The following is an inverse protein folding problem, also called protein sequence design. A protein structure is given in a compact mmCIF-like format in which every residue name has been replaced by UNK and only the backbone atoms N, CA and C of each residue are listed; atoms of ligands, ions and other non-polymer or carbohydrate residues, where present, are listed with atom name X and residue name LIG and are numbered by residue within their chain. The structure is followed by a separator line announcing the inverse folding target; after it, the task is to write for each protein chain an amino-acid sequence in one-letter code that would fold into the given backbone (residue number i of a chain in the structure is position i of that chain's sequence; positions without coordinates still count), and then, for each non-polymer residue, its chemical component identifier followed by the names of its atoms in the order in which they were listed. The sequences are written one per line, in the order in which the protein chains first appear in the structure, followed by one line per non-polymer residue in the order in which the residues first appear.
data_IF_073500044768
#
_entry.id   IF_073500044768
#
_cell.length_a   1.000
_cell.length_b   1.000
_cell.length_c   1.000
_cell.angle_alpha   90.00
_cell.angle_beta   90.00
_cell.angle_gamma   90.00
#
_symmetry.space_group_name_H-M   'P 1'
#
loop_
_entity.id
_entity.type
_entity.pdbx_description
1 polymer ?
#
# COMPACT_ATOMS: atom_id res chain seq x y z
N UNK A 1 -15.68 -13.07 -1.64
CA UNK A 1 -14.67 -11.98 -2.15
C UNK A 1 -15.00 -10.50 -0.63
N UNK A 2 -13.56 -10.39 -0.21
CA UNK A 2 -13.90 -9.45 1.24
C UNK A 2 -13.69 -7.66 -0.03
N UNK A 3 -14.47 -6.60 0.19
CA UNK A 3 -14.31 -5.42 -0.16
C UNK A 3 -13.39 -5.14 0.31
N UNK A 4 -13.16 -4.10 -0.73
CA UNK A 4 -11.46 -2.78 0.04
C UNK A 4 -11.86 -2.22 1.52
N UNK A 5 -13.33 -1.57 1.51
CA UNK A 5 -13.48 -1.73 2.77
C UNK A 5 -13.42 -2.41 4.02
N UNK A 6 -13.94 -3.87 3.82
CA UNK A 6 -14.15 -4.61 4.86
C UNK A 6 -12.33 -4.81 4.89
N UNK A 7 -11.43 -4.83 3.98
CA UNK A 7 -10.00 -5.00 4.57
C UNK A 7 -9.71 -3.80 4.91
N UNK A 8 -10.19 -2.81 5.07
CA UNK A 8 -9.59 -1.77 5.68
C UNK A 8 -10.01 -1.66 7.40
N UNK A 9 -11.41 -2.31 7.37
CA UNK A 9 -12.14 -2.59 8.64
C UNK A 9 -11.39 -3.80 9.67
N UNK A 10 -10.63 -4.78 8.72
CA UNK A 10 -10.10 -5.70 9.41
C UNK A 10 -8.45 -5.25 10.20
N UNK A 11 -7.98 -4.30 8.91
CA UNK A 11 -6.87 -3.47 9.40
C UNK A 11 -7.04 -2.55 10.56
N UNK A 12 -7.75 -2.01 10.49
CA UNK A 12 -8.20 -0.81 11.73
C UNK A 12 -8.30 -2.14 13.17
N UNK A 13 -8.60 -3.07 12.98
CA UNK A 13 -9.13 -3.77 14.22
C UNK A 13 -7.83 -4.68 14.84
N UNK A 14 -6.79 -5.09 13.71
CA UNK A 14 -5.54 -5.28 14.05
C UNK A 14 -4.45 -4.14 15.00
N UNK A 15 -4.60 -3.32 14.15
CA UNK A 15 -3.94 -2.05 14.78
C UNK A 15 -4.71 -1.79 16.17
N UNK A 16 -5.89 -1.18 16.54
CA UNK A 16 -6.53 -1.54 17.93
C UNK A 16 -6.29 -2.54 18.89
N UNK A 17 -5.58 -3.76 18.45
CA UNK A 17 -5.03 -4.50 19.71
C UNK A 17 -4.22 -4.07 20.33
N UNK A 18 -3.14 -3.24 19.89
CA UNK A 18 -1.86 -2.71 20.03
C UNK A 18 -2.18 -1.35 21.28
N UNK A 19 -2.07 -1.58 22.20
CA UNK A 19 -1.96 -0.19 23.13
C UNK A 19 -1.33 1.29 22.97
N UNK A 20 0.20 1.09 22.48
CA UNK A 20 1.23 2.18 22.31
C UNK A 20 1.45 2.04 20.64
N UNK A 21 1.96 3.35 20.18
CA UNK A 21 2.93 3.51 18.88
C UNK A 21 4.19 2.68 18.82
N UNK A 22 5.07 2.14 20.18
CA UNK A 22 6.08 1.37 20.05
C UNK A 22 5.29 -0.03 19.02
N UNK A 23 4.63 -0.58 19.94
CA UNK A 23 3.93 -1.77 19.39
C UNK A 23 3.12 -1.81 18.39
N UNK A 24 2.94 -0.43 17.64
CA UNK A 24 2.34 -0.36 16.13
C UNK A 24 2.61 -0.42 15.08
N UNK A 25 4.25 0.41 15.20
CA UNK A 25 5.35 0.48 14.65
C UNK A 25 6.06 -0.41 14.10
N UNK A 26 6.13 -1.62 15.52
CA UNK A 26 6.68 -2.85 15.19
C UNK A 26 5.73 -3.94 14.48
N UNK A 27 4.76 -3.75 14.65
CA UNK A 27 3.57 -4.56 13.99
C UNK A 27 3.40 -4.32 12.61
N UNK A 28 3.74 -2.89 12.27
CA UNK A 28 3.82 -1.98 10.92
C UNK A 28 5.40 -3.05 10.48
N UNK A 29 6.05 -2.86 11.15
CA UNK A 29 7.47 -3.45 10.43
C UNK A 29 7.63 -4.82 10.14
N UNK A 30 6.58 -5.63 10.96
CA UNK A 30 6.62 -7.03 10.66
C UNK A 30 5.65 -7.23 9.04
N UNK A 31 4.59 -6.37 8.93
CA UNK A 31 3.96 -6.59 8.18
C UNK A 31 4.52 -6.46 6.84
N UNK A 32 5.68 -5.45 6.50
CA UNK A 32 6.19 -5.51 5.73
C UNK A 32 7.36 -6.70 5.56
N UNK A 33 7.91 -7.32 6.27
CA UNK A 33 8.90 -8.76 6.10
C UNK A 33 8.05 -9.68 6.28
N UNK A 34 6.71 -9.67 5.96
CA UNK A 34 6.47 -10.95 5.33
C UNK A 34 5.67 -10.23 4.35
N UNK A 35 6.09 -9.42 3.54
CA UNK A 35 5.63 -9.08 2.04
C UNK A 35 6.25 -10.30 1.03
N UNK A 36 5.78 -10.59 0.15
CA UNK A 36 6.45 -11.59 -0.76
C UNK A 36 7.56 -11.08 -1.71
N UNK A 37 8.84 -12.44 -1.77
CA UNK A 37 9.83 -11.58 -2.63
C UNK A 37 9.28 -11.23 -3.42
N UNK A 38 9.95 -9.67 -3.93
CA UNK A 38 10.05 -9.03 -5.25
C UNK A 38 11.18 -9.57 -6.54
N UNK A 39 10.86 -9.47 -7.19
CA UNK A 39 11.60 -10.16 -8.52
C UNK A 39 12.68 -8.99 -8.45
N UNK A 40 14.30 -9.49 -8.37
CA UNK A 40 14.74 -8.03 -8.49
C UNK A 40 15.26 -7.43 -10.14
N UNK A 41 14.21 -8.05 -10.71
CA UNK A 41 14.70 -7.21 -12.56
C UNK A 41 13.62 -6.03 -12.86
N UNK A 42 12.32 -6.42 -11.24
CA UNK A 42 11.50 -5.73 -11.19
C UNK A 42 12.09 -4.32 -10.47
N UNK A 43 13.36 -4.43 -9.61
CA UNK A 43 13.67 -3.04 -9.04
C UNK A 43 14.53 -1.98 -10.06
N UNK A 44 13.44 -1.35 -10.89
CA UNK A 44 14.14 -0.86 -12.10
C UNK A 44 13.50 0.90 -11.75
N UNK A 45 14.09 1.93 -12.41
CA UNK A 45 13.91 3.08 -12.06
C UNK A 45 12.17 3.61 -12.57
N UNK A 46 12.16 3.07 -13.71
CA UNK A 46 10.67 2.59 -14.14
C UNK A 46 9.50 2.37 -13.18
N UNK A 47 9.88 1.84 -11.98
CA UNK A 47 8.83 0.86 -10.90
C UNK A 47 8.91 1.84 -9.68
N UNK A 48 9.95 2.67 -9.80
CA UNK A 48 10.03 3.77 -8.20
C UNK A 48 8.99 4.58 -8.37
N UNK A 49 8.33 4.64 -6.90
CA UNK A 49 7.34 5.44 -6.96
C UNK A 49 8.12 6.99 -6.42
N UNK A 50 7.81 7.73 -7.42
CA UNK A 50 8.24 9.23 -7.11
C UNK A 50 7.48 9.97 -5.86
N UNK A 51 8.38 10.83 -5.07
CA UNK A 51 8.04 11.71 -4.46
C UNK A 51 8.04 10.99 -2.90
N UNK A 52 8.86 9.42 -2.78
CA UNK A 52 9.35 8.78 -1.54
C UNK A 52 10.67 8.73 -1.18
N UNK A 53 11.12 9.49 0.04
CA UNK A 53 12.49 10.00 0.04
C UNK A 53 13.34 8.58 -0.02
N UNK A 54 12.19 7.78 0.47
CA UNK A 54 13.25 5.62 0.40
C UNK A 54 12.72 5.09 -0.91
N UNK A 55 13.67 4.54 -1.58
CA UNK A 55 13.05 3.93 -2.79
C UNK A 55 11.74 2.69 -2.52
N UNK A 56 11.22 2.78 -2.82
CA UNK A 56 9.85 2.35 -2.97
C UNK A 56 9.14 1.48 -4.48
N UNK A 57 9.57 0.18 -4.97
CA UNK A 57 9.25 -0.18 -6.03
C UNK A 57 7.68 -0.49 -6.01
N UNK A 58 6.97 -0.27 -6.98
CA UNK A 58 5.68 -1.07 -7.12
C UNK A 58 5.44 -1.40 -8.68
N UNK A 59 5.07 -2.73 -8.94
CA UNK A 59 4.62 -3.20 -10.18
C UNK A 59 3.33 -3.72 -9.88
N UNK A 60 2.87 -3.84 -11.34
CA UNK A 60 1.78 -4.41 -11.17
C UNK A 60 1.12 -5.59 -12.47
N UNK A 61 0.29 -6.14 -12.64
CA UNK A 61 -0.06 -6.89 -13.15
C UNK A 61 -2.28 -6.79 -13.43
N UNK A 62 -2.37 -6.87 -14.99
CA UNK A 62 -3.63 -7.23 -15.18
C UNK A 62 -4.70 -8.28 -15.59
N UNK A 63 -5.46 -9.07 -14.82
CA UNK A 63 -6.22 -10.53 -15.31
C UNK A 63 -6.98 -10.85 -14.96
N UNK A 64 -8.04 -11.21 -16.09
CA UNK A 64 -9.23 -11.18 -15.67
C UNK A 64 -10.29 -10.29 -15.07
N UNK A 65 -10.10 -8.68 -15.35
CA UNK A 65 -10.57 -7.45 -14.58
C UNK A 65 -10.05 -7.47 -13.33
N UNK A 66 -9.02 -8.06 -12.83
CA UNK A 66 -8.29 -8.05 -11.52
C UNK A 66 -6.70 -7.54 -11.64
N UNK A 67 -6.17 -6.13 -10.53
CA UNK A 67 -5.13 -5.78 -10.59
C UNK A 67 -4.39 -6.90 -9.49
N UNK A 68 -3.02 -6.66 -9.65
CA UNK A 68 -2.43 -7.39 -8.66
C UNK A 68 -1.07 -6.33 -8.48
N UNK A 69 -0.83 -6.08 -7.52
CA UNK A 69 0.14 -4.92 -7.02
C UNK A 69 1.51 -6.25 -6.31
N UNK A 70 2.14 -5.66 -6.86
CA UNK A 70 3.86 -6.32 -5.92
C UNK A 70 4.63 -5.28 -5.64
N UNK A 71 5.23 -5.04 -4.69
CA UNK A 71 6.25 -4.00 -4.14
C UNK A 71 7.12 -4.20 -3.15
N UNK A 72 8.31 -3.11 -3.14
CA UNK A 72 9.40 -3.76 -2.29
C UNK A 72 9.86 -2.25 -2.00
N UNK A 73 10.47 -2.13 -0.75
CA UNK A 73 11.23 -1.12 0.09
C UNK A 73 12.87 -1.22 0.48
N UNK A 74 13.80 -0.17 -0.05
CA UNK A 74 15.17 -0.29 0.68
C UNK A 74 14.97 0.16 2.32
N UNK A 75 13.57 0.84 2.66
CA UNK A 75 13.54 1.57 4.02
C UNK A 75 12.10 0.73 5.28
N UNK A 76 12.37 0.03 6.32
CA UNK A 76 11.60 -0.99 7.04
C UNK A 76 10.03 -0.04 7.00
N UNK A 77 10.18 1.33 7.37
CA UNK A 77 8.88 1.43 7.85
C UNK A 77 8.13 1.80 6.31
N UNK A 78 8.45 2.07 5.30
CA UNK A 78 8.27 2.54 3.77
C UNK A 78 7.89 1.11 3.59
N UNK A 79 8.35 0.04 3.50
CA UNK A 79 7.92 -1.59 3.57
C UNK A 79 6.79 -1.87 4.11
N UNK A 80 6.15 -1.74 4.99
CA UNK A 80 5.23 -2.12 6.03
C UNK A 80 4.15 -1.30 5.32
N UNK A 81 4.36 0.46 5.16
CA UNK A 81 3.27 1.25 4.80
C UNK A 81 2.74 0.52 3.12
N UNK A 82 3.41 0.02 2.63
CA UNK A 82 3.03 -0.20 1.23
C UNK A 82 2.68 -1.76 1.51
N UNK A 83 3.06 -2.53 2.10
CA UNK A 83 2.27 -3.51 2.69
C UNK A 83 0.87 -3.56 2.98
N UNK A 84 0.63 -2.52 3.92
CA UNK A 84 -0.41 -2.00 4.11
C UNK A 84 -1.42 -2.39 2.69
N UNK A 85 -1.17 -0.71 1.90
CA UNK A 85 -1.81 -0.72 0.67
C UNK A 85 -1.92 -1.56 0.00
N UNK A 86 -0.96 -2.64 -0.43
CA UNK A 86 -1.00 -3.92 -1.05
C UNK A 86 -2.09 -4.36 -0.24
N UNK A 87 -2.33 -4.80 0.24
CA UNK A 87 -3.07 -6.18 1.16
C UNK A 87 -4.50 -5.18 1.13
N UNK A 88 -4.87 -3.73 1.23
CA UNK A 88 -6.06 -2.79 0.45
C UNK A 88 -6.16 -3.19 -0.72
N UNK A 89 -5.49 -3.16 -1.47
CA UNK A 89 -5.79 -2.92 -3.43
C UNK A 89 -5.42 -4.07 -4.20
N UNK A 90 -4.57 -4.88 -3.81
CA UNK A 90 -4.27 -5.81 -4.68
C UNK A 90 -5.56 -6.89 -4.90
N UNK A 91 -5.76 -7.32 -5.82
CA UNK A 91 -6.98 -8.54 -6.17
C UNK A 91 -8.34 -7.63 -6.65
N UNK A 92 -8.56 -6.95 -6.84
CA UNK A 92 -9.37 -5.84 -7.06
C UNK A 92 -9.68 -5.42 -8.64
N UNK A 93 -11.15 -4.93 -9.04
CA UNK A 93 -11.60 -4.47 -9.89
C UNK A 93 -10.78 -2.72 -10.73
N UNK A 94 -10.13 -2.66 -11.15
CA UNK A 94 -9.75 -1.13 -11.70
C UNK A 94 -11.01 -0.10 -11.08
N UNK A 95 -12.01 -0.52 -10.92
CA UNK A 95 -12.71 0.41 -10.88
C UNK A 95 -13.41 0.82 -9.13
N UNK A 96 -12.88 -0.52 -8.35
CA UNK A 96 -13.01 -0.57 -6.87
C UNK A 96 -12.10 0.17 -6.41
N UNK A 97 -10.91 0.13 -7.32
CA UNK A 97 -9.68 0.94 -6.95
C UNK A 97 -10.07 2.17 -7.00
N UNK A 98 -10.05 2.79 -7.89
CA UNK A 98 -10.09 3.78 -8.14
C UNK A 98 -11.57 4.84 -7.44
N UNK A 99 -12.70 3.83 -7.06
CA UNK A 99 -13.55 4.63 -6.37
C UNK A 99 -14.04 4.33 -4.39
N UNK A 100 -12.72 3.61 -4.34
CA UNK A 100 -12.48 3.30 -2.73
C UNK A 100 -11.79 4.93 -2.00
N UNK A 101 -12.55 4.67 -0.93
CA UNK A 101 -12.12 5.95 -0.28
C UNK A 101 -11.41 5.57 1.15
N UNK A 102 -10.28 5.66 0.74
CA UNK A 102 -9.26 5.35 1.71
C UNK A 102 -9.20 5.92 2.89
N UNK A 103 -9.87 5.20 4.58
CA UNK A 103 -10.11 6.19 5.86
C UNK A 103 -9.13 5.73 6.83
N UNK A 104 -8.50 4.40 6.75
CA UNK A 104 -7.62 3.40 7.84
C UNK A 104 -6.75 3.92 8.43
N UNK A 105 -6.03 4.84 7.00
CA UNK A 105 -5.07 5.30 7.81
C UNK A 105 -5.17 6.70 8.84
N UNK A 106 -6.14 7.52 8.55
CA UNK A 106 -6.46 7.97 9.92
C UNK A 106 -7.44 7.85 11.32
N UNK A 107 -7.71 6.57 10.57
CA UNK A 107 -8.86 5.50 11.83
C UNK A 107 -7.36 5.26 12.33
N UNK A 108 -6.55 4.47 12.49
CA UNK A 108 -5.61 3.48 12.86
C UNK A 108 -4.21 4.96 13.48
N UNK A 109 -4.62 6.17 13.23
CA UNK A 109 -3.61 7.64 13.46
C UNK A 109 -2.20 7.80 12.63
N UNK A 110 -2.32 6.93 11.52
CA UNK A 110 -0.51 6.12 11.19
C UNK A 110 -0.22 7.82 10.47
N UNK A 111 -1.35 8.50 9.96
CA UNK A 111 -0.99 9.84 9.49
C UNK A 111 -0.52 10.78 10.47
N UNK A 112 -0.70 10.82 12.08
CA UNK A 112 -0.42 11.65 12.62
C UNK A 112 1.39 11.44 13.59
N UNK A 113 1.25 9.71 12.99
CA UNK A 113 2.81 9.45 13.66
C UNK A 113 3.66 9.33 12.61
N UNK A 114 3.77 9.86 11.52
CA UNK A 114 4.57 9.73 10.33
C UNK A 114 5.29 10.93 10.16
N UNK A 115 6.43 11.00 9.94
CA UNK A 115 7.02 12.42 9.83
C UNK A 115 6.21 12.82 8.28
N UNK A 116 6.40 14.71 7.91
CA UNK A 116 5.95 14.63 7.19
C UNK A 116 6.89 14.49 5.93
N UNK A 117 7.57 13.82 5.52
CA UNK A 117 8.41 13.21 4.79
C UNK A 117 7.80 11.81 4.01
N UNK A 118 7.58 11.18 5.51
CA UNK A 118 6.75 9.88 5.44
C UNK A 118 4.97 9.74 4.54
N UNK A 119 4.94 10.70 5.75
CA UNK A 119 3.38 10.82 5.34
C UNK A 119 2.75 11.46 3.98
N UNK A 120 3.63 11.84 2.97
CA UNK A 120 3.88 12.54 1.55
C UNK A 120 4.49 11.19 0.67
N UNK A 121 4.93 10.52 1.09
CA UNK A 121 5.16 9.11 0.77
C UNK A 121 4.17 8.43 0.67
N UNK A 122 3.41 7.87 1.68
CA UNK A 122 2.14 7.27 1.59
C UNK A 122 1.09 8.14 0.36
N UNK A 123 1.10 8.78 0.74
CA UNK A 123 -0.01 9.59 -0.37
C UNK A 123 0.70 9.63 -2.33
N UNK A 124 1.96 9.61 -2.18
CA UNK A 124 2.29 9.44 -3.61
C UNK A 124 2.13 7.61 -3.76
N UNK A 125 2.21 6.51 -2.72
CA UNK A 125 1.77 5.33 -2.84
C UNK A 125 0.54 4.84 -3.02
N UNK A 126 -0.80 5.55 -2.38
CA UNK A 126 -2.06 5.79 -3.33
C UNK A 126 -1.90 6.38 -4.34
N UNK A 127 -1.27 7.70 -4.62
CA UNK A 127 -1.78 8.15 -6.21
C UNK A 127 -1.13 6.61 -7.06
N UNK A 128 -0.03 6.43 -6.90
CA UNK A 128 0.65 5.90 -8.05
C UNK A 128 -0.32 4.08 -7.98
N UNK A 129 -1.04 3.87 -7.14
CA UNK A 129 -1.47 2.43 -7.46
C UNK A 129 -3.15 3.17 -8.14
N UNK A 130 -3.38 4.04 -7.86
CA UNK A 130 -4.30 4.74 -8.44
C UNK A 130 -4.44 4.94 -10.08
N UNK A 131 -3.40 5.30 -10.64
CA UNK A 131 -2.50 5.76 -11.65
C UNK A 131 -2.63 4.26 -12.30
N UNK A 132 -2.14 3.53 -11.72
CA UNK A 132 -2.30 2.33 -12.78
C UNK A 132 -3.42 1.62 -12.99
N UNK A 133 -4.38 1.75 -11.90
CA UNK A 133 -6.02 1.20 -11.60
C UNK A 133 -6.36 1.91 -13.15
N UNK A 134 -6.26 3.15 -13.45
CA UNK A 134 -6.80 4.10 -14.15
C UNK A 134 -6.39 3.71 -15.66
N UNK A 135 -5.01 3.10 -15.91
CA UNK A 135 -4.59 3.04 -17.28
C UNK A 135 -5.43 1.58 -17.71
N UNK A 136 -5.48 0.59 -16.75
CA UNK A 136 -6.03 -0.44 -17.32
C UNK A 136 -7.35 -0.49 -17.21
N UNK A 137 -8.36 0.19 -16.43
CA UNK A 137 -9.86 0.84 -16.94
C UNK A 137 -9.64 1.04 -18.41
N UNK A 138 -8.87 2.13 -19.10
CA UNK A 138 -8.60 2.88 -19.99
C UNK A 138 -8.63 1.82 -20.97
N UNK A 139 -8.14 0.16 -20.72
CA UNK A 139 -7.86 -0.87 -22.09
C UNK A 139 -8.95 -1.56 -21.96
N UNK A 140 -10.51 -1.15 -21.70
CA UNK A 140 -11.26 -2.12 -21.21
C UNK A 140 -12.25 -1.73 -22.74
#
# INVERSE_FOLDING_TARGET
MRTIQQIQNEIIDEFDFFEDWSEKYQYLIDLGKNLPNFDNKSRIDSNLIKGCQSKVWLNSSYKNNIVIFEADSDAIISKGIISLLIRVFSGHRPEDILEAKIDFIEKIGLNTHLSQTRANGLLAMIKQIKIYALAYQSKK
#
